data_IF_216068176209
#
_entry.id   IF_216068176209
#
_cell.length_a   1.000
_cell.length_b   1.000
_cell.length_c   1.000
_cell.angle_alpha   90.00
_cell.angle_beta   90.00
_cell.angle_gamma   90.00
#
_symmetry.space_group_name_H-M   'P 1'
#
loop_
_entity.id
_entity.type
_entity.pdbx_description
1 polymer ?
#
# COMPACT_ATOMS: atom_id res chain seq x y z
N UNK A 1 -38.75 -35.92 -9.37
CA UNK A 1 -39.64 -34.78 -8.94
C UNK A 1 -38.03 -34.44 -8.32
N UNK A 2 -37.74 -32.83 -8.54
CA UNK A 2 -36.67 -32.78 -7.78
C UNK A 2 -37.10 -31.61 -6.83
N UNK A 3 -36.01 -32.62 -5.57
CA UNK A 3 -36.44 -31.79 -4.15
C UNK A 3 -36.17 -30.39 -4.03
N UNK A 4 -37.79 -29.98 -3.70
CA UNK A 4 -37.60 -28.38 -3.06
C UNK A 4 -36.16 -27.14 -3.00
N UNK A 5 -35.24 -28.16 -2.04
CA UNK A 5 -34.14 -27.76 -1.38
C UNK A 5 -33.23 -26.96 -2.81
N UNK A 6 -33.50 -27.82 -4.01
CA UNK A 6 -32.48 -27.73 -5.34
C UNK A 6 -32.55 -26.26 -6.14
N UNK A 7 -33.70 -26.11 -5.73
CA UNK A 7 -34.43 -24.45 -6.17
C UNK A 7 -34.22 -23.58 -5.44
N UNK A 8 -33.95 -23.63 -4.11
CA UNK A 8 -33.87 -22.48 -2.92
C UNK A 8 -32.03 -22.24 -3.79
N UNK A 9 -31.45 -22.83 -3.48
CA UNK A 9 -30.06 -22.51 -3.61
C UNK A 9 -29.48 -21.91 -4.87
N UNK A 10 -30.63 -22.67 -5.79
CA UNK A 10 -29.51 -21.77 -7.26
C UNK A 10 -30.64 -20.01 -7.40
N UNK A 11 -31.33 -19.83 -6.25
CA UNK A 11 -31.98 -18.90 -6.59
C UNK A 11 -31.13 -17.88 -5.45
N UNK A 12 -30.35 -18.12 -4.86
CA UNK A 12 -29.84 -17.54 -3.32
C UNK A 12 -28.54 -17.19 -4.17
N UNK A 13 -27.71 -18.24 -5.02
CA UNK A 13 -26.69 -17.86 -5.63
C UNK A 13 -26.58 -16.39 -6.84
N UNK A 14 -27.39 -16.24 -7.91
CA UNK A 14 -27.82 -15.35 -8.68
C UNK A 14 -28.11 -14.17 -7.67
N UNK A 15 -28.72 -14.19 -6.76
CA UNK A 15 -28.48 -12.95 -5.83
C UNK A 15 -27.42 -12.01 -5.44
N UNK A 16 -26.79 -13.60 -4.98
CA UNK A 16 -25.49 -12.78 -4.02
C UNK A 16 -24.88 -12.13 -4.95
N UNK A 17 -24.32 -12.94 -6.29
CA UNK A 17 -23.53 -12.32 -7.23
C UNK A 17 -24.18 -10.93 -8.05
N UNK A 18 -25.38 -10.89 -7.77
CA UNK A 18 -25.89 -9.53 -8.42
C UNK A 18 -25.71 -8.34 -7.57
N UNK A 19 -25.60 -8.54 -6.11
CA UNK A 19 -25.47 -7.72 -5.26
C UNK A 19 -23.71 -7.44 -5.30
N UNK A 20 -23.15 -8.25 -5.23
CA UNK A 20 -21.49 -8.59 -5.31
C UNK A 20 -21.19 -7.07 -6.77
N UNK A 21 -22.06 -7.90 -7.75
CA UNK A 21 -21.45 -6.88 -8.96
C UNK A 21 -21.98 -5.66 -8.78
N UNK A 22 -22.82 -5.10 -8.33
CA UNK A 22 -23.17 -3.86 -7.76
C UNK A 22 -22.66 -2.91 -6.99
N UNK A 23 -22.40 -3.67 -5.70
CA UNK A 23 -21.30 -2.58 -4.37
C UNK A 23 -19.69 -2.89 -4.85
N UNK A 24 -19.13 -3.40 -5.97
CA UNK A 24 -17.67 -3.73 -6.03
C UNK A 24 -17.39 -2.52 -6.70
N UNK A 25 -17.92 -1.38 -7.87
CA UNK A 25 -17.86 -0.58 -8.69
C UNK A 25 -18.16 0.56 -7.57
N UNK A 26 -18.81 0.23 -6.63
CA UNK A 26 -19.00 1.79 -5.43
C UNK A 26 -17.84 1.74 -4.61
N UNK A 27 -17.36 0.37 -3.95
CA UNK A 27 -16.48 0.29 -3.17
C UNK A 27 -15.44 0.52 -3.98
N UNK A 28 -14.95 0.72 -5.09
CA UNK A 28 -13.65 1.20 -5.78
C UNK A 28 -13.57 2.76 -6.16
N UNK A 29 -14.72 2.70 -6.45
CA UNK A 29 -15.19 4.79 -6.51
C UNK A 29 -14.75 5.10 -5.38
N UNK A 30 -15.13 4.28 -3.98
CA UNK A 30 -14.84 5.08 -2.66
C UNK A 30 -13.56 5.14 -2.09
N UNK A 31 -12.94 3.95 -2.59
CA UNK A 31 -11.02 3.57 -2.57
C UNK A 31 -10.10 4.56 -3.02
N UNK A 32 -11.28 5.15 -4.63
CA UNK A 32 -9.63 5.92 -5.32
C UNK A 32 -10.22 7.47 -4.94
N UNK A 33 -11.16 7.45 -4.47
CA UNK A 33 -11.63 8.96 -4.23
C UNK A 33 -10.96 9.05 -2.82
N UNK A 34 -11.10 8.64 -1.66
CA UNK A 34 -10.53 8.74 -0.41
C UNK A 34 -8.66 8.84 -0.68
N UNK A 35 -8.44 8.30 -1.78
CA UNK A 35 -6.89 8.02 -1.77
C UNK A 35 -6.49 9.11 -2.52
N UNK A 36 -7.56 10.03 -3.65
CA UNK A 36 -7.12 11.35 -4.05
C UNK A 36 -7.39 12.27 -2.92
N UNK A 37 -8.05 12.02 -2.02
CA UNK A 37 -8.25 13.05 -1.04
C UNK A 37 -7.07 13.03 -0.35
N UNK A 38 -6.05 11.87 0.58
CA UNK A 38 -5.05 11.54 1.50
C UNK A 38 -4.35 12.11 0.38
N UNK A 39 -4.01 12.09 -0.74
CA UNK A 39 -2.96 12.74 -1.37
C UNK A 39 -2.55 14.20 -1.45
N UNK A 40 -3.51 14.67 -1.24
CA UNK A 40 -3.75 16.52 -1.06
C UNK A 40 -2.72 16.55 0.20
N UNK A 41 -3.29 15.80 0.99
CA UNK A 41 -2.84 15.63 2.74
C UNK A 41 -1.12 15.27 2.46
N UNK A 42 -0.83 13.86 1.47
CA UNK A 42 0.56 13.78 1.23
C UNK A 42 1.59 14.38 1.02
N UNK A 43 1.00 15.30 0.18
CA UNK A 43 1.80 16.32 -0.76
C UNK A 43 2.34 17.26 -0.05
N UNK A 44 1.07 17.93 0.83
CA UNK A 44 1.43 19.32 1.66
C UNK A 44 2.54 18.61 2.90
N UNK A 45 1.96 17.59 3.35
CA UNK A 45 2.69 16.76 4.42
C UNK A 45 4.66 16.79 3.89
N UNK A 46 4.48 16.23 2.78
CA UNK A 46 5.60 16.03 2.36
C UNK A 46 6.55 17.25 1.42
N UNK A 47 6.10 18.26 1.24
CA UNK A 47 6.73 19.93 0.74
C UNK A 47 7.27 20.26 2.29
N UNK A 48 7.51 19.54 3.40
CA UNK A 48 7.67 19.93 4.63
C UNK A 48 9.49 19.89 4.75
N UNK A 49 9.84 18.51 4.71
CA UNK A 49 11.05 17.55 4.72
C UNK A 49 11.65 18.02 3.35
N UNK A 50 10.74 18.25 2.17
CA UNK A 50 11.63 18.48 0.86
C UNK A 50 12.11 20.29 0.97
N UNK A 51 11.53 20.92 1.58
CA UNK A 51 12.29 22.26 1.53
C UNK A 51 13.02 22.80 2.38
N UNK A 52 13.84 21.33 3.07
CA UNK A 52 15.37 21.60 3.86
C UNK A 52 16.32 20.93 2.53
N UNK A 53 16.11 20.77 1.20
CA UNK A 53 16.69 21.23 0.06
C UNK A 53 17.49 22.02 -0.24
N UNK A 54 16.53 22.94 -0.16
CA UNK A 54 16.62 24.34 -0.59
C UNK A 54 18.16 24.98 -0.17
N UNK A 55 18.89 25.76 -0.64
CA UNK A 55 20.25 26.43 0.10
C UNK A 55 19.97 27.28 1.24
N UNK A 56 20.54 27.44 2.06
CA UNK A 56 19.91 28.46 2.91
C UNK A 56 20.94 29.96 3.12
N UNK A 57 21.01 30.39 1.78
CA UNK A 57 21.40 31.54 1.72
C UNK A 57 20.50 32.76 0.82
N UNK A 58 20.10 34.38 1.76
CA UNK A 58 20.80 34.69 2.84
C UNK A 58 19.32 35.47 3.64
N UNK A 59 19.62 35.66 4.93
CA UNK A 59 18.93 36.76 5.59
C UNK A 59 17.79 35.75 6.52
N UNK A 60 16.64 35.41 5.67
CA UNK A 60 15.34 34.60 6.07
C UNK A 60 15.20 33.30 6.45
N UNK A 61 16.05 32.85 5.81
CA UNK A 61 16.12 30.97 6.15
C UNK A 61 17.98 30.59 6.94
N UNK A 62 17.10 30.43 7.74
CA UNK A 62 19.09 30.24 8.43
C UNK A 62 19.39 28.70 8.88
N UNK A 63 18.35 27.64 8.62
CA UNK A 63 18.49 26.66 9.06
C UNK A 63 17.78 25.71 8.03
N UNK A 64 17.86 24.18 7.43
CA UNK A 64 17.09 23.86 6.71
C UNK A 64 15.79 23.29 7.98
N UNK A 65 16.42 23.24 8.99
CA UNK A 65 15.24 22.88 10.47
C UNK A 65 13.96 24.02 10.16
N UNK A 66 14.16 25.04 10.14
CA UNK A 66 13.56 26.59 10.48
C UNK A 66 12.48 26.64 8.64
N UNK A 67 13.32 26.25 7.24
CA UNK A 67 12.31 25.92 6.29
C UNK A 67 11.28 24.51 6.60
N UNK A 68 11.26 23.79 7.09
CA UNK A 68 11.01 22.66 7.29
C UNK A 68 9.72 23.20 8.20
N UNK A 69 10.02 23.64 9.11
CA UNK A 69 9.04 24.11 10.32
C UNK A 69 8.43 25.25 9.86
N UNK A 70 8.60 25.96 8.83
CA UNK A 70 7.87 27.42 7.92
C UNK A 70 6.67 26.80 6.83
N UNK A 71 7.20 25.72 6.15
CA UNK A 71 6.41 25.55 5.66
C UNK A 71 5.39 23.96 6.29
N UNK A 72 5.83 23.51 7.51
CA UNK A 72 4.70 22.73 8.08
C UNK A 72 4.10 23.50 8.87
N UNK A 73 4.52 24.72 9.22
CA UNK A 73 3.41 25.63 10.05
C UNK A 73 2.22 26.24 8.85
N UNK A 74 2.36 26.30 6.95
CA UNK A 74 1.92 26.87 6.39
C UNK A 74 1.11 25.28 6.15
N UNK A 75 1.28 24.19 6.08
CA UNK A 75 0.59 22.95 5.81
C UNK A 75 0.02 22.54 6.80
N UNK A 76 -0.08 22.79 7.93
CA UNK A 76 -1.16 23.07 9.04
C UNK A 76 -2.50 23.78 9.34
N UNK A 77 -2.13 24.68 8.57
CA UNK A 77 -3.29 25.35 8.67
C UNK A 77 -4.15 24.84 7.05
N UNK A 78 -3.97 23.91 6.09
CA UNK A 78 -4.31 23.22 5.07
C UNK A 78 -5.11 22.32 6.17
N UNK A 79 -4.34 21.25 6.83
CA UNK A 79 -4.96 19.84 7.10
C UNK A 79 -4.88 19.78 8.29
N UNK A 80 -4.52 20.47 9.44
CA UNK A 80 -4.32 20.33 10.67
C UNK A 80 -5.86 21.23 11.61
N UNK A 81 -6.81 21.73 10.36
CA UNK A 81 -8.17 22.45 11.52
C UNK A 81 -8.82 21.67 12.09
N UNK A 82 -10.08 21.67 12.91
CA UNK A 82 -11.19 21.22 13.44
C UNK A 82 -11.57 20.70 12.43
N UNK A 83 -11.89 20.96 11.01
CA UNK A 83 -12.67 20.18 10.06
C UNK A 83 -11.71 19.36 9.07
N UNK A 84 -10.52 19.74 8.85
CA UNK A 84 -10.11 19.49 7.49
C UNK A 84 -8.94 18.09 8.30
N UNK A 85 -8.48 18.14 9.50
CA UNK A 85 -7.86 16.82 10.40
C UNK A 85 -9.10 15.53 9.93
N UNK A 86 -9.83 15.40 10.55
CA UNK A 86 -10.55 14.32 10.76
C UNK A 86 -11.10 14.46 9.46
N UNK A 87 -11.26 14.90 8.41
CA UNK A 87 -11.50 14.31 6.72
C UNK A 87 -10.94 13.90 6.10
N UNK A 88 -9.42 15.18 5.88
CA UNK A 88 -8.36 15.04 4.98
C UNK A 88 -7.49 14.15 5.28
N UNK A 89 -7.44 13.79 6.65
CA UNK A 89 -6.31 12.95 7.41
C UNK A 89 -7.24 11.33 7.62
N UNK A 90 -7.19 11.75 8.60
CA UNK A 90 -7.98 10.69 9.38
C UNK A 90 -9.01 9.60 8.57
N UNK A 91 -10.40 10.37 8.12
CA UNK A 91 -11.21 10.26 7.49
C UNK A 91 -10.68 9.56 6.33
N UNK A 92 -10.02 10.39 5.05
CA UNK A 92 -9.81 9.32 4.08
C UNK A 92 -9.08 8.71 4.33
N UNK A 93 -8.11 7.91 4.76
CA UNK A 93 -7.04 6.95 5.49
C UNK A 93 -7.74 5.96 5.72
N UNK A 94 -8.67 6.10 6.82
CA UNK A 94 -9.20 4.66 7.52
C UNK A 94 -10.40 4.41 6.35
N UNK A 95 -11.02 4.91 5.19
CA UNK A 95 -11.72 4.96 4.58
C UNK A 95 -10.88 3.97 3.33
N UNK A 96 -10.28 4.49 2.87
CA UNK A 96 -9.05 3.82 1.43
C UNK A 96 -8.80 2.59 2.47
N UNK A 97 -7.72 2.34 3.64
CA UNK A 97 -7.89 1.30 4.50
C UNK A 97 -9.03 0.15 4.72
N UNK A 98 -10.15 0.50 4.66
CA UNK A 98 -11.28 -0.07 5.01
C UNK A 98 -12.06 -0.64 3.36
N UNK A 99 -11.55 0.25 2.27
CA UNK A 99 -12.26 -0.25 1.24
C UNK A 99 -11.39 -0.67 0.52
N UNK A 100 -10.13 -0.97 0.82
CA UNK A 100 -9.24 -1.67 0.21
C UNK A 100 -9.22 -3.19 1.08
N UNK A 101 -9.69 -3.46 2.19
CA UNK A 101 -9.86 -4.72 2.88
C UNK A 101 -11.04 -5.08 2.45
N UNK A 102 -12.06 -4.07 2.47
CA UNK A 102 -13.30 -5.00 2.01
C UNK A 102 -13.46 -5.07 0.44
N UNK A 103 -12.70 -4.55 -0.74
CA UNK A 103 -12.63 -4.72 -1.94
C UNK A 103 -12.05 -6.20 -1.81
N UNK A 104 -10.72 -6.75 -1.23
CA UNK A 104 -10.34 -8.10 -1.32
C UNK A 104 -10.87 -9.07 -0.86
N UNK A 105 -12.14 -8.94 0.41
CA UNK A 105 -13.09 -9.71 1.21
C UNK A 105 -14.02 -9.88 0.06
N UNK A 106 -14.44 -9.02 -0.73
CA UNK A 106 -15.84 -9.44 -1.70
C UNK A 106 -15.33 -9.66 -3.00
N UNK A 107 -13.91 -9.73 -3.48
CA UNK A 107 -13.97 -10.16 -4.65
C UNK A 107 -12.88 -11.80 -4.09
N UNK A 108 -12.82 -12.16 -3.06
CA UNK A 108 -12.55 -13.66 -2.63
C UNK A 108 -14.47 -14.45 -2.13
N UNK A 109 -15.17 -13.76 -2.05
CA UNK A 109 -16.71 -14.15 -1.60
C UNK A 109 -16.81 -14.18 -2.93
N UNK A 110 -17.20 -13.64 -3.93
CA UNK A 110 -17.27 -13.48 -5.65
C UNK A 110 -16.49 -14.93 -6.13
N UNK A 111 -15.18 -14.87 -5.99
CA UNK A 111 -14.52 -16.18 -6.27
C UNK A 111 -15.22 -17.44 -5.82
N UNK A 112 -15.52 -17.56 -4.86
CA UNK A 112 -16.20 -18.52 -3.63
C UNK A 112 -17.62 -18.87 -4.69
N UNK A 113 -18.35 -17.93 -4.46
CA UNK A 113 -19.64 -18.28 -4.83
C UNK A 113 -19.74 -18.39 -6.79
N UNK A 114 -18.81 -17.81 -7.43
CA UNK A 114 -18.63 -18.25 -8.60
C UNK A 114 -18.04 -19.88 -9.02
N UNK A 115 -17.44 -20.49 -7.97
CA UNK A 115 -17.19 -21.98 -7.76
C UNK A 115 -18.37 -22.85 -7.40
N UNK A 116 -19.05 -22.22 -6.63
CA UNK A 116 -20.45 -22.68 -6.00
C UNK A 116 -21.43 -22.90 -7.19
N UNK A 117 -21.63 -22.31 -7.86
CA UNK A 117 -22.65 -21.92 -9.04
C UNK A 117 -21.92 -23.05 -10.05
N UNK A 118 -20.67 -22.68 -10.52
CA UNK A 118 -20.16 -23.88 -11.55
C UNK A 118 -20.03 -24.97 -10.99
N UNK A 119 -19.77 -25.31 -9.73
CA UNK A 119 -20.03 -26.97 -9.23
C UNK A 119 -21.49 -27.05 -8.90
N UNK A 120 -22.65 -26.71 -8.78
CA UNK A 120 -23.75 -27.22 -9.47
C UNK A 120 -24.27 -27.14 -10.85
N UNK A 121 -23.93 -26.47 -11.42
CA UNK A 121 -23.94 -26.59 -12.83
C UNK A 121 -23.27 -27.64 -13.59
N UNK A 122 -22.30 -27.68 -13.18
CA UNK A 122 -21.45 -29.23 -13.83
C UNK A 122 -22.08 -30.47 -13.06
N UNK A 123 -22.84 -30.52 -11.85
CA UNK A 123 -24.07 -31.67 -11.09
C UNK A 123 -25.16 -31.32 -11.90
N UNK A 124 -25.59 -30.37 -12.16
CA UNK A 124 -27.02 -30.17 -13.03
C UNK A 124 -26.52 -31.31 -14.46
N UNK A 125 -25.35 -30.86 -15.24
CA UNK A 125 -25.37 -31.63 -16.59
C UNK A 125 -25.14 -32.82 -16.55
N UNK A 126 -24.54 -33.12 -15.62
CA UNK A 126 -23.80 -34.95 -15.91
C UNK A 126 -25.21 -35.74 -15.23
N UNK A 127 -26.30 -34.64 -14.26
CA UNK A 127 -27.38 -35.90 -13.86
C UNK A 127 -28.22 -35.72 -15.02
N UNK A 128 -28.13 -34.18 -16.42
CA UNK A 128 -28.91 -34.66 -17.17
C UNK A 128 -28.14 -35.87 -18.38
N UNK A 129 -26.83 -35.77 -18.58
CA UNK A 129 -26.35 -36.32 -19.62
C UNK A 129 -26.83 -38.27 -18.86
N UNK A 130 -26.85 -38.47 -17.63
CA UNK A 130 -27.30 -39.56 -17.11
C UNK A 130 -28.27 -40.08 -17.05
N UNK A 131 -29.78 -39.07 -17.67
CA UNK A 131 -30.71 -39.49 -17.79
C UNK A 131 -30.78 -39.65 -19.46
N UNK A 132 -30.18 -38.66 -20.28
CA UNK A 132 -30.71 -39.07 -21.73
C UNK A 132 -29.75 -40.41 -22.10
N UNK A 133 -28.82 -40.51 -21.94
CA UNK A 133 -27.58 -41.64 -22.19
C UNK A 133 -26.94 -42.60 -21.45
N UNK A 134 -27.86 -43.26 -20.76
CA UNK A 134 -27.19 -43.81 -19.34
C UNK A 134 -25.81 -44.32 -19.48
N UNK A 135 -25.83 -45.24 -20.55
CA UNK A 135 -24.56 -45.76 -21.23
C UNK A 135 -22.92 -45.39 -21.67
N UNK A 136 -23.29 -43.73 -21.65
CA UNK A 136 -22.21 -43.33 -21.73
C UNK A 136 -21.49 -42.02 -21.07
N UNK A 137 -22.39 -42.19 -19.57
CA UNK A 137 -21.76 -40.86 -18.80
C UNK A 137 -20.46 -41.24 -17.97
N UNK A 138 -19.91 -42.56 -18.30
CA UNK A 138 -19.03 -42.89 -17.49
C UNK A 138 -17.58 -42.95 -18.79
N UNK A 139 -17.71 -42.75 -19.95
CA UNK A 139 -16.82 -42.29 -20.46
C UNK A 139 -16.90 -40.48 -20.99
N UNK A 140 -17.53 -39.54 -20.70
CA UNK A 140 -17.86 -38.13 -20.85
C UNK A 140 -17.50 -37.44 -19.64
N UNK A 141 -17.46 -38.46 -18.46
CA UNK A 141 -17.31 -37.75 -17.07
C UNK A 141 -15.64 -37.40 -16.61
N UNK A 142 -14.70 -38.09 -17.44
CA UNK A 142 -13.53 -38.04 -17.19
C UNK A 142 -13.14 -36.47 -18.18
N UNK A 143 -13.77 -36.00 -18.99
CA UNK A 143 -13.41 -35.43 -20.19
C UNK A 143 -14.33 -34.19 -19.81
N UNK A 144 -15.43 -33.99 -19.11
CA UNK A 144 -16.14 -32.58 -18.65
C UNK A 144 -15.18 -32.63 -17.36
N UNK A 145 -14.59 -33.22 -16.81
CA UNK A 145 -13.66 -33.15 -15.22
C UNK A 145 -12.47 -32.21 -15.87
N UNK A 146 -12.15 -33.11 -17.11
CA UNK A 146 -10.96 -32.39 -17.51
C UNK A 146 -10.84 -31.14 -18.26
N UNK A 147 -12.12 -30.67 -19.08
CA UNK A 147 -12.72 -29.27 -18.93
C UNK A 147 -12.70 -28.50 -17.81
N UNK A 148 -13.27 -29.14 -16.83
CA UNK A 148 -13.81 -28.09 -15.70
C UNK A 148 -12.17 -27.61 -14.96
N UNK A 149 -11.02 -28.79 -15.18
CA UNK A 149 -9.58 -28.56 -14.77
C UNK A 149 -8.66 -27.28 -15.88
N UNK A 150 -9.36 -27.81 -17.15
CA UNK A 150 -8.28 -26.65 -18.41
C UNK A 150 -9.04 -25.50 -17.78
N UNK A 151 -10.20 -25.24 -17.90
CA UNK A 151 -10.47 -24.40 -17.21
C UNK A 151 -10.47 -23.41 -16.25
N UNK A 152 -9.97 -24.45 -14.88
CA UNK A 152 -9.47 -23.60 -13.98
C UNK A 152 -8.18 -23.02 -14.42
N UNK A 153 -7.10 -23.88 -15.00
CA UNK A 153 -6.21 -23.60 -15.52
C UNK A 153 -5.90 -22.04 -16.15
N UNK A 154 -7.01 -21.92 -16.92
CA UNK A 154 -7.42 -20.40 -17.37
C UNK A 154 -7.61 -19.28 -16.44
N UNK A 155 -8.22 -19.60 -15.48
CA UNK A 155 -8.60 -18.61 -14.66
C UNK A 155 -7.05 -18.46 -13.33
N UNK A 156 -6.22 -19.97 -13.48
CA UNK A 156 -4.86 -19.67 -12.70
C UNK A 156 -3.83 -18.70 -13.73
N UNK A 157 -3.86 -18.65 -15.52
CA UNK A 157 -3.50 -17.62 -16.21
C UNK A 157 -3.38 -16.04 -15.62
N UNK A 158 -4.79 -15.99 -15.49
CA UNK A 158 -5.12 -14.54 -14.43
C UNK A 158 -4.55 -14.02 -13.32
N UNK A 159 -3.56 -15.13 -12.87
CA UNK A 159 -2.91 -15.17 -10.80
C UNK A 159 -2.06 -15.68 -11.42
N UNK A 160 -0.94 -16.05 -12.54
CA UNK A 160 0.09 -16.45 -13.09
C UNK A 160 0.93 -15.23 -13.36
N UNK A 161 -0.23 -14.15 -14.23
CA UNK A 161 0.34 -12.87 -14.33
C UNK A 161 0.64 -11.81 -12.81
N UNK A 162 -0.06 -12.39 -12.14
CA UNK A 162 0.26 -12.42 -10.55
C UNK A 162 1.34 -12.74 -9.63
N UNK A 163 1.52 -14.00 -10.42
CA UNK A 163 2.88 -14.94 -9.17
C UNK A 163 4.05 -14.48 -9.91
N UNK A 164 3.81 -14.20 -11.81
CA UNK A 164 5.67 -13.99 -12.30
C UNK A 164 5.73 -12.48 -11.84
N UNK A 165 5.38 -11.70 -11.61
CA UNK A 165 5.41 -10.66 -10.94
C UNK A 165 6.20 -10.77 -9.42
N UNK A 166 6.23 -11.73 -8.97
CA UNK A 166 6.72 -12.55 -7.85
C UNK A 166 8.26 -13.02 -7.64
N UNK A 167 8.02 -13.73 -8.44
CA UNK A 167 9.13 -14.52 -9.46
C UNK A 167 10.41 -14.18 -9.69
N UNK A 168 10.28 -13.33 -10.70
CA UNK A 168 10.76 -12.07 -11.32
C UNK A 168 11.96 -11.19 -10.16
N UNK A 169 12.06 -11.97 -8.84
CA UNK A 169 12.98 -11.22 -7.90
C UNK A 169 13.74 -12.09 -7.32
N UNK A 170 14.13 -13.53 -7.38
CA UNK A 170 14.74 -14.98 -6.78
C UNK A 170 15.13 -15.93 -7.90
N UNK A 171 16.34 -15.92 -7.34
CA UNK A 171 17.45 -16.94 -8.35
C UNK A 171 17.97 -16.33 -9.67
N UNK A 172 19.40 -16.44 -9.59
CA UNK A 172 19.84 -16.58 -10.56
C UNK A 172 20.40 -18.37 -11.07
N UNK A 173 20.52 -18.15 -12.11
CA UNK A 173 21.18 -19.37 -13.24
C UNK A 173 21.19 -20.79 -12.57
N UNK A 174 19.74 -21.44 -12.57
CA UNK A 174 20.06 -23.33 -12.61
C UNK A 174 18.70 -23.48 -13.61
N UNK A 175 19.22 -23.84 -14.41
CA UNK A 175 18.04 -24.43 -15.25
C UNK A 175 17.16 -25.99 -14.50
N UNK A 176 16.42 -25.49 -13.81
CA UNK A 176 15.48 -27.00 -13.27
C UNK A 176 14.66 -27.16 -13.96
N UNK A 177 14.71 -27.93 -14.78
CA UNK A 177 13.66 -28.89 -15.47
C UNK A 177 12.64 -29.11 -14.40
N UNK A 178 11.19 -28.31 -14.38
CA UNK A 178 10.20 -28.68 -13.18
C UNK A 178 9.19 -29.50 -13.97
N UNK A 179 8.98 -30.83 -13.34
CA UNK A 179 8.07 -31.32 -14.22
C UNK A 179 6.90 -31.18 -14.22
N UNK A 180 5.99 -30.77 -15.19
CA UNK A 180 4.30 -30.49 -14.61
C UNK A 180 3.87 -30.69 -13.62
N UNK A 181 3.88 -29.61 -12.73
CA UNK A 181 3.31 -29.61 -10.82
C UNK A 181 1.84 -30.17 -11.45
N UNK A 182 1.69 -31.07 -10.34
CA UNK A 182 0.02 -30.85 -10.06
C UNK A 182 -0.84 -29.54 -9.78
N UNK A 183 -1.88 -29.42 -10.32
CA UNK A 183 -2.41 -28.16 -10.56
C UNK A 183 -2.71 -27.71 -8.84
N UNK A 184 -1.56 -26.94 -7.97
CA UNK A 184 -2.25 -27.05 -6.45
C UNK A 184 -3.37 -26.25 -6.58
N UNK A 185 -4.25 -26.52 -5.98
CA UNK A 185 -5.75 -25.74 -5.77
C UNK A 185 -5.56 -24.72 -5.43
N UNK A 186 -5.62 -23.35 -6.42
CA UNK A 186 -5.73 -22.15 -5.84
C UNK A 186 -5.76 -21.56 -4.89
N UNK A 187 -5.12 -20.54 -4.30
CA UNK A 187 -5.20 -20.42 -2.69
C UNK A 187 -6.12 -19.62 -2.75
N UNK A 188 -7.52 -19.78 -1.05
CA UNK A 188 -8.58 -19.32 -0.92
C UNK A 188 -8.36 -17.70 -0.80
N UNK A 189 -7.11 -17.58 -0.52
CA UNK A 189 -7.01 -15.76 -0.31
C UNK A 189 -5.52 -15.72 -1.54
N UNK A 190 -6.23 -14.55 -2.07
CA UNK A 190 -5.13 -13.91 -2.83
C UNK A 190 -3.89 -13.53 -2.39
N UNK A 191 -3.09 -14.03 -3.04
CA UNK A 191 -1.44 -13.65 -2.04
C UNK A 191 -1.69 -11.83 -2.58
N UNK A 192 -1.06 -11.05 -1.80
CA UNK A 192 -1.10 -9.69 -2.17
C UNK A 192 -0.08 -9.47 -3.10
N UNK A 193 -0.14 -8.57 -3.77
CA UNK A 193 0.37 -8.25 -5.25
C UNK A 193 1.72 -6.80 -4.11
N UNK A 194 2.92 -6.34 -4.90
CA UNK A 194 3.89 -5.51 -4.29
C UNK A 194 3.14 -4.40 -3.83
N UNK A 195 2.04 -3.59 -4.42
CA UNK A 195 1.84 -2.52 -4.10
C UNK A 195 0.57 -3.17 -2.36
N UNK A 196 -0.12 -4.15 -3.02
CA UNK A 196 -1.09 -4.22 -1.45
C UNK A 196 0.11 -4.57 -0.33
N UNK A 197 1.25 -5.52 -0.51
CA UNK A 197 2.09 -5.81 0.41
C UNK A 197 2.87 -4.30 1.43
N UNK A 198 3.31 -3.52 0.45
CA UNK A 198 3.71 -2.02 0.65
C UNK A 198 2.75 -1.33 1.52
N UNK A 199 1.28 -1.91 1.39
CA UNK A 199 0.47 -0.73 2.00
C UNK A 199 0.06 -1.62 3.15
N UNK A 200 0.18 -2.92 3.59
CA UNK A 200 0.29 -3.34 4.86
C UNK A 200 1.80 -3.44 5.30
N UNK A 201 2.95 -3.56 5.00
CA UNK A 201 3.87 -3.07 5.52
C UNK A 201 3.87 -1.97 6.53
N UNK A 202 3.62 -0.69 5.71
CA UNK A 202 3.49 0.60 6.22
C UNK A 202 2.41 0.93 7.02
N UNK A 203 1.13 -0.14 7.67
CA UNK A 203 0.65 0.16 8.39
C UNK A 203 0.99 0.75 9.76
N UNK A 204 2.00 -0.70 10.08
CA UNK A 204 2.53 -0.62 11.82
C UNK A 204 3.55 0.66 12.11
N UNK A 205 4.13 1.15 11.04
CA UNK A 205 5.15 2.17 10.90
C UNK A 205 4.37 3.43 10.61
N UNK A 206 3.01 3.50 10.08
CA UNK A 206 2.24 4.79 10.17
C UNK A 206 1.68 5.06 11.34
N UNK A 207 1.15 4.30 11.83
CA UNK A 207 0.54 4.05 13.27
C UNK A 207 1.41 4.85 14.33
N UNK A 208 2.35 4.51 14.24
CA UNK A 208 3.56 4.77 14.88
C UNK A 208 3.84 6.10 14.74
N UNK A 209 4.15 6.23 13.52
CA UNK A 209 4.55 8.06 13.19
C UNK A 209 3.22 8.47 13.93
N UNK A 210 1.81 8.28 13.30
CA UNK A 210 1.16 9.51 14.34
C UNK A 210 0.68 9.19 15.69
N UNK A 211 1.38 7.95 16.07
CA UNK A 211 1.02 8.22 17.76
C UNK A 211 2.11 9.01 18.29
N UNK A 212 3.42 8.82 17.73
CA UNK A 212 4.55 9.74 18.59
C UNK A 212 4.48 11.59 17.75
N UNK A 213 4.15 11.41 16.97
CA UNK A 213 4.20 12.90 16.23
C UNK A 213 2.76 13.73 16.37
N UNK A 214 1.65 12.78 16.65
CA UNK A 214 0.01 13.72 16.68
C UNK A 214 -0.57 13.30 17.69
N UNK A 215 -0.68 11.93 18.29
CA UNK A 215 -1.99 11.71 19.23
C UNK A 215 -0.96 11.69 20.89
N UNK A 216 0.23 10.97 20.66
CA UNK A 216 0.42 11.48 22.13
C UNK A 216 1.09 13.12 22.58
N UNK A 217 2.14 13.83 21.84
CA UNK A 217 1.46 15.35 22.29
C UNK A 217 0.53 15.87 22.37
N UNK A 218 -0.85 15.51 21.57
CA UNK A 218 -2.46 15.70 21.68
C UNK A 218 -2.46 15.59 23.35
N UNK A 219 -2.01 14.83 23.78
CA UNK A 219 -2.43 13.89 25.27
C UNK A 219 -2.93 15.19 26.19
N UNK A 220 -3.57 15.09 26.98
CA UNK A 220 -3.89 16.49 28.52
C UNK A 220 -2.99 15.44 29.03
N UNK A 221 -2.41 14.30 29.51
CA UNK A 221 -2.12 13.97 30.65
C UNK A 221 -0.19 14.19 30.95
N UNK A 222 0.23 15.12 31.86
CA UNK A 222 1.14 14.93 32.23
C UNK A 222 2.43 13.76 32.70
N UNK A 223 3.31 14.46 31.87
CA UNK A 223 3.92 15.33 31.73
C UNK A 223 3.97 16.23 30.74
N UNK A 224 3.20 15.86 29.56
CA UNK A 224 2.94 16.15 27.91
C UNK A 224 2.10 17.65 27.90
N UNK A 225 0.92 17.49 28.47
CA UNK A 225 -0.20 18.56 28.59
C UNK A 225 0.36 19.94 28.41
N UNK A 226 1.86 20.53 28.52
CA UNK A 226 2.25 21.48 28.47
C UNK A 226 3.15 21.68 27.36
N UNK A 227 3.28 20.97 26.63
CA UNK A 227 3.78 20.67 24.86
C UNK A 227 2.51 21.61 24.28
N UNK A 228 2.76 22.43 23.64
CA UNK A 228 2.01 23.40 22.51
C UNK A 228 2.09 22.11 21.16
N UNK A 229 1.04 22.19 20.66
CA UNK A 229 1.47 21.46 18.81
C UNK A 229 2.54 21.94 18.41
N UNK A 230 2.59 23.78 18.47
CA UNK A 230 3.74 24.38 17.59
C UNK A 230 5.13 24.02 18.81
N UNK A 231 5.24 23.04 19.67
CA UNK A 231 6.95 22.25 19.94
C UNK A 231 6.98 21.25 19.14
N UNK A 232 6.17 20.91 18.87
CA UNK A 232 5.91 19.24 17.82
C UNK A 232 6.58 19.60 17.10
N UNK A 233 7.97 20.44 16.71
CA UNK A 233 8.56 20.58 15.11
C UNK A 233 9.38 19.53 14.70
N UNK A 234 10.48 20.13 13.43
CA UNK A 234 11.70 19.40 12.72
C UNK A 234 12.69 19.61 13.83
N UNK A 235 12.51 20.43 14.84
CA UNK A 235 13.21 20.26 16.11
C UNK A 235 12.99 18.65 17.09
N UNK A 236 11.85 18.61 16.97
CA UNK A 236 11.99 16.93 17.72
C UNK A 236 12.23 15.87 16.94
N UNK A 237 12.35 16.03 15.32
CA UNK A 237 12.49 15.23 14.20
C UNK A 237 14.22 15.22 14.51
N UNK A 238 15.06 16.11 14.44
CA UNK A 238 16.39 16.25 14.36
C UNK A 238 16.77 15.63 16.07
N UNK A 239 16.07 15.89 17.45
CA UNK A 239 16.27 15.43 18.29
C UNK A 239 16.83 13.80 18.43
N UNK A 240 14.98 13.70 17.77
CA UNK A 240 14.94 11.87 17.93
C UNK A 240 16.06 10.99 16.91
N UNK A 241 16.47 11.73 15.89
CA UNK A 241 17.75 11.26 15.12
C UNK A 241 19.11 11.07 15.70
N UNK A 242 19.26 12.29 16.49
CA UNK A 242 20.77 12.75 16.85
C UNK A 242 20.56 12.11 18.86
N UNK A 243 19.26 10.94 19.53
CA UNK A 243 19.38 11.05 20.77
C UNK A 243 20.52 10.17 21.11
N UNK A 244 20.55 10.03 22.28
CA UNK A 244 22.14 9.85 22.79
C UNK A 244 22.06 8.09 22.91
N UNK A 245 20.39 7.40 23.27
CA UNK A 245 20.41 6.19 23.12
C UNK A 245 20.35 5.51 21.54
N UNK A 246 21.45 4.97 21.26
CA UNK A 246 21.36 4.03 19.75
C UNK A 246 19.82 3.45 19.73
N UNK A 247 19.11 3.12 20.74
CA UNK A 247 17.78 1.91 20.42
C UNK A 247 16.89 3.02 19.83
N UNK A 248 16.52 4.21 20.96
CA UNK A 248 15.72 5.74 20.05
C UNK A 248 16.13 6.09 18.76
N UNK A 249 17.81 5.93 18.35
CA UNK A 249 17.73 7.35 17.10
C UNK A 249 17.58 6.11 16.18
N UNK A 250 18.35 4.61 16.38
CA UNK A 250 18.06 3.81 15.11
C UNK A 250 16.59 3.50 14.89
N UNK A 251 16.04 3.10 16.04
CA UNK A 251 14.23 3.05 15.99
C UNK A 251 13.67 4.45 15.63
N UNK A 252 13.83 5.71 15.12
CA UNK A 252 13.32 6.86 15.08
C UNK A 252 13.95 6.56 13.32
N UNK A 253 15.21 6.35 13.08
CA UNK A 253 15.90 6.25 11.92
C UNK A 253 15.27 5.16 10.81
N UNK A 254 14.51 4.34 11.51
CA UNK A 254 14.65 3.01 10.56
C UNK A 254 12.80 3.72 10.46
N UNK A 255 11.97 3.97 11.29
CA UNK A 255 10.61 4.86 11.38
C UNK A 255 10.34 5.50 10.29
N UNK A 256 11.41 6.48 10.43
CA UNK A 256 10.78 7.23 9.48
C UNK A 256 11.66 7.08 7.93
N UNK A 257 12.48 5.98 7.67
CA UNK A 257 12.78 5.86 6.21
C UNK A 257 11.70 4.45 5.55
N UNK A 258 11.53 3.51 6.89
CA UNK A 258 9.81 3.04 6.37
C UNK A 258 8.63 3.57 6.34
N UNK A 259 8.02 4.85 6.81
CA UNK A 259 6.96 5.83 6.69
C UNK A 259 7.66 6.14 5.26
N UNK A 260 8.45 7.02 4.84
CA UNK A 260 9.01 7.69 4.07
C UNK A 260 9.10 6.90 2.56
N UNK A 261 10.12 5.51 2.63
CA UNK A 261 10.22 4.49 2.08
C UNK A 261 8.54 4.16 0.87
N UNK A 262 7.95 3.31 1.93
CA UNK A 262 7.07 2.52 1.72
C UNK A 262 5.73 3.59 1.52
N UNK A 263 5.15 4.88 2.16
CA UNK A 263 4.46 5.95 1.58
C UNK A 263 4.66 6.20 0.18
N UNK A 264 5.89 6.73 -0.42
CA UNK A 264 6.39 6.95 -1.11
C UNK A 264 5.78 6.05 -2.45
N UNK A 265 6.50 4.88 -2.07
CA UNK A 265 6.40 4.09 -2.84
C UNK A 265 4.60 3.50 -3.36
N UNK A 266 3.53 3.26 -2.41
CA UNK A 266 2.60 2.82 -1.99
C UNK A 266 1.76 4.22 -2.79
N UNK A 267 1.70 5.42 -2.40
CA UNK A 267 1.29 6.30 -3.33
C UNK A 267 1.62 6.80 -4.36
N UNK A 268 3.14 6.87 -5.49
CA UNK A 268 3.64 6.57 -6.64
C UNK A 268 2.77 5.47 -7.45
N UNK A 269 2.67 4.07 -6.92
CA UNK A 269 1.80 3.07 -7.52
C UNK A 269 0.23 3.43 -7.99
N UNK A 270 -0.42 3.72 -6.59
CA UNK A 270 -1.02 4.43 -6.16
C UNK A 270 -1.83 5.16 -7.63
N UNK A 271 -1.46 6.42 -7.76
CA UNK A 271 -1.09 7.54 -8.79
C UNK A 271 -1.25 6.84 -9.59
N UNK A 272 -0.22 5.91 -10.22
CA UNK A 272 0.10 5.42 -11.23
C UNK A 272 -1.16 4.57 -12.08
N UNK A 273 -1.46 3.83 -11.24
CA UNK A 273 -3.10 3.09 -11.45
C UNK A 273 -4.24 3.78 -11.56
N UNK A 274 -4.21 5.02 -10.91
CA UNK A 274 -5.58 5.96 -10.64
C UNK A 274 -5.63 6.64 -12.42
N UNK A 275 -4.50 6.98 -12.80
CA UNK A 275 -4.15 7.78 -13.76
C UNK A 275 -3.93 7.00 -15.30
N UNK A 276 -3.65 5.70 -15.25
CA UNK A 276 -4.12 4.25 -15.64
C UNK A 276 -4.10 3.16 -15.15
N UNK A 277 -5.56 2.77 -15.34
CA UNK A 277 -6.08 1.19 -14.55
C UNK A 277 -5.02 0.23 -15.20
N UNK A 278 -4.61 0.38 -16.59
CA UNK A 278 -3.96 -0.79 -17.12
C UNK A 278 -2.56 -0.85 -16.37
N UNK A 279 -1.99 0.02 -16.12
CA UNK A 279 -0.67 0.07 -15.17
C UNK A 279 -0.05 -1.12 -14.77
N UNK A 280 0.80 -1.37 -14.42
CA UNK A 280 1.58 -2.41 -13.62
C UNK A 280 1.52 -2.14 -12.07
N UNK A 281 1.15 -3.13 -10.94
CA UNK A 281 0.98 -2.74 -9.75
C UNK A 281 2.38 -2.58 -8.90
N UNK A 282 3.47 -2.09 -9.53
CA UNK A 282 4.46 -2.11 -9.21
C UNK A 282 5.45 -0.79 -10.48
N UNK A 283 6.30 -0.60 -9.24
CA UNK A 283 7.91 0.29 -10.12
C UNK A 283 8.39 -0.41 -10.59
N UNK A 284 8.69 -1.74 -10.75
CA UNK A 284 9.73 -2.97 -11.06
C UNK A 284 9.15 -2.64 -12.68
N UNK A 285 10.56 -2.14 -13.55
CA UNK A 285 10.40 -2.49 -14.75
C UNK A 285 9.93 -3.71 -15.74
N UNK A 286 9.08 -3.80 -16.27
CA UNK A 286 8.11 -4.89 -17.21
C UNK A 286 9.80 -5.52 -17.69
N UNK A 287 10.44 -6.75 -17.21
CA UNK A 287 11.69 -7.22 -18.37
C UNK A 287 10.73 -8.07 -19.29
N UNK A 288 10.84 -7.23 -20.87
CA UNK A 288 10.07 -7.92 -21.46
C UNK A 288 11.03 -9.13 -22.27
N UNK A 289 10.79 -10.20 -22.28
CA UNK A 289 11.86 -11.82 -22.82
C UNK A 289 11.76 -10.94 -24.48
N UNK A 290 12.91 -10.73 -24.64
CA UNK A 290 13.56 -10.30 -25.97
C UNK A 290 13.20 -10.78 -27.06
N UNK A 291 12.05 -11.45 -28.06
CA UNK A 291 11.74 -12.18 -28.52
C UNK A 291 11.97 -11.20 -30.47
N UNK A 292 11.46 -10.15 -30.13
CA UNK A 292 11.31 -9.11 -31.35
C UNK A 292 12.26 -7.70 -31.83
N UNK A 293 13.01 -7.83 -32.65
CA UNK A 293 13.31 -6.43 -33.35
C UNK A 293 14.12 -5.24 -32.84
N UNK A 294 15.18 -5.15 -33.10
CA UNK A 294 16.23 -4.56 -32.80
C UNK A 294 15.70 -2.88 -32.76
N UNK A 295 14.75 -2.34 -33.87
CA UNK A 295 14.22 -1.09 -34.12
C UNK A 295 13.33 -0.69 -33.27
N UNK A 296 13.15 -1.05 -31.82
CA UNK A 296 12.31 -0.47 -31.05
C UNK A 296 13.15 0.24 -29.71
N UNK A 297 14.07 0.10 -29.70
CA UNK A 297 15.37 -0.31 -28.02
C UNK A 297 14.86 1.13 -27.70
N UNK A 298 14.93 1.84 -27.86
CA UNK A 298 15.26 3.54 -27.32
C UNK A 298 13.81 3.69 -27.12
N UNK A 299 12.76 3.87 -27.44
CA UNK A 299 11.50 4.22 -27.40
C UNK A 299 11.25 2.97 -25.72
N UNK A 300 11.52 1.90 -25.93
CA UNK A 300 11.23 1.04 -25.14
C UNK A 300 11.91 1.01 -23.97
N UNK A 301 12.99 1.36 -23.68
CA UNK A 301 14.05 1.59 -22.73
C UNK A 301 13.24 2.67 -21.29
N UNK A 302 12.97 4.02 -21.91
CA UNK A 302 12.35 5.26 -20.92
C UNK A 302 11.27 4.82 -20.41
N UNK A 303 9.95 3.87 -21.12
CA UNK A 303 8.70 3.35 -20.25
C UNK A 303 8.39 2.71 -19.90
N UNK A 304 8.50 3.55 -18.27
CA UNK A 304 8.24 2.59 -17.19
C UNK A 304 8.95 2.47 -16.03
N UNK A 305 10.63 3.19 -16.53
CA UNK A 305 11.67 3.65 -15.57
C UNK A 305 11.35 4.86 -14.53
N UNK A 306 10.46 5.70 -15.96
CA UNK A 306 9.90 7.19 -15.12
C UNK A 306 9.58 6.79 -13.78
N UNK A 307 9.23 6.07 -13.43
CA UNK A 307 8.37 6.16 -12.01
C UNK A 307 8.96 5.74 -11.09
N UNK A 308 9.98 4.91 -11.40
CA UNK A 308 10.98 4.04 -10.70
C UNK A 308 12.30 5.64 -10.01
N UNK A 309 12.31 5.92 -11.38
CA UNK A 309 13.40 7.53 -10.91
C UNK A 309 12.73 8.08 -10.14
N UNK A 310 11.55 8.72 -10.49
CA UNK A 310 10.85 9.48 -9.79
C UNK A 310 10.82 8.50 -7.83
N UNK A 311 10.08 7.88 -8.06
CA UNK A 311 10.60 6.95 -6.68
C UNK A 311 11.76 7.33 -5.99
N UNK A 312 12.78 7.06 -6.90
CA UNK A 312 14.36 6.96 -6.32
C UNK A 312 14.59 8.36 -5.60
N UNK A 313 14.17 9.61 -6.49
CA UNK A 313 14.49 10.50 -6.61
C UNK A 313 13.88 11.52 -5.20
N UNK A 314 12.58 11.23 -4.84
CA UNK A 314 11.83 11.34 -4.03
C UNK A 314 12.10 10.70 -2.74
N UNK A 315 12.61 9.52 -2.53
CA UNK A 315 12.95 9.03 -1.32
C UNK A 315 14.53 9.74 -0.72
N UNK A 316 15.36 10.03 -1.99
CA UNK A 316 16.44 10.60 -2.13
C UNK A 316 16.35 12.02 -1.11
N UNK A 317 15.37 12.81 -1.68
CA UNK A 317 15.15 14.11 -1.51
C UNK A 317 14.70 13.96 0.02
N UNK A 318 14.15 13.52 0.43
CA UNK A 318 13.45 13.01 1.74
C UNK A 318 14.52 12.55 2.77
N UNK A 319 15.39 12.15 2.46
CA UNK A 319 16.66 11.26 3.09
C UNK A 319 17.73 12.18 2.94
N UNK A 320 18.04 12.92 2.31
CA UNK A 320 18.84 14.41 2.05
C UNK A 320 17.88 15.62 2.85
N UNK A 321 17.15 15.66 3.04
CA UNK A 321 16.39 16.57 3.64
C UNK A 321 16.33 16.45 5.19
N UNK A 322 16.28 15.34 5.33
CA UNK A 322 16.24 15.17 6.90
C UNK A 322 17.69 14.68 7.40
N UNK A 323 18.47 14.61 6.61
CA UNK A 323 19.74 14.26 6.85
C UNK A 323 20.34 16.15 7.55
N UNK A 324 19.84 16.60 6.47
CA UNK A 324 19.81 18.19 6.67
C UNK A 324 19.58 18.66 8.03
N UNK A 325 18.14 18.57 8.57
CA UNK A 325 17.36 18.83 9.48
C UNK A 325 18.33 18.04 10.67
N UNK A 326 18.21 17.27 10.90
CA UNK A 326 19.32 16.57 11.90
C UNK A 326 20.32 16.89 12.00
N UNK A 327 21.04 18.16 11.13
CA UNK A 327 22.50 18.73 11.22
C UNK A 327 23.52 17.54 10.61
N UNK A 328 23.33 17.06 10.41
CA UNK A 328 24.64 16.16 9.40
C UNK A 328 25.08 16.01 8.77
N UNK A 329 24.52 17.30 7.91
CA UNK A 329 25.00 17.85 6.32
C UNK A 329 25.45 19.11 6.55
N UNK A 330 26.26 19.40 7.87
CA UNK A 330 26.27 20.94 8.23
C UNK A 330 25.58 22.08 8.13
N UNK A 331 24.04 21.56 8.76
CA UNK A 331 23.19 22.27 9.07
C UNK A 331 23.14 23.36 10.19
N UNK A 332 22.96 24.43 10.22
CA UNK A 332 23.38 25.48 11.54
C UNK A 332 21.95 24.84 12.66
N UNK A 333 22.31 24.02 13.58
CA UNK A 333 20.98 23.93 14.19
C UNK A 333 20.77 25.80 14.61
N UNK A 334 19.38 25.77 15.17
CA UNK A 334 19.76 27.39 15.73
C UNK A 334 19.56 26.90 17.70
N UNK A 335 20.33 27.42 17.89
CA UNK A 335 20.65 27.15 19.42
C UNK A 335 20.42 26.01 19.98
N UNK A 336 20.77 25.84 21.27
CA UNK A 336 20.47 24.65 22.36
C UNK A 336 18.99 24.94 22.42
N UNK A 337 18.14 24.07 22.22
CA UNK A 337 16.85 24.03 22.92
C UNK A 337 16.90 23.93 24.59
N UNK A 338 15.77 24.91 25.09
CA UNK A 338 15.86 24.61 26.42
C UNK A 338 15.70 23.58 27.29
N UNK A 339 16.49 23.73 28.15
CA UNK A 339 16.50 21.83 28.94
C UNK A 339 15.37 21.17 29.12
N UNK A 340 14.58 22.30 29.65
CA UNK A 340 13.07 21.71 29.98
C UNK A 340 12.20 20.82 28.34
N UNK A 341 11.85 21.59 27.61
CA UNK A 341 11.85 21.55 26.36
C UNK A 341 12.47 19.82 25.68
N UNK A 342 13.59 19.82 25.57
CA UNK A 342 14.32 18.28 25.17
C UNK A 342 13.95 17.74 26.47
N UNK A 343 13.86 17.41 27.58
CA UNK A 343 13.08 16.58 28.50
C UNK A 343 12.23 16.07 28.43
N UNK A 344 11.11 17.44 28.33
CA UNK A 344 9.45 16.95 27.62
C UNK A 344 9.85 16.33 26.36
N UNK A 345 10.68 16.50 25.45
CA UNK A 345 10.62 15.76 23.78
C UNK A 345 11.23 14.38 24.37
N UNK A 346 12.09 13.99 25.14
CA UNK A 346 12.73 12.90 24.95
C UNK A 346 11.73 11.94 25.87
N UNK A 347 10.90 12.89 26.90
CA UNK A 347 10.00 11.99 27.63
C UNK A 347 8.73 11.31 26.38
N UNK A 348 8.08 12.52 25.75
CA UNK A 348 7.66 11.64 24.39
C UNK A 348 8.16 10.65 23.60
N UNK A 349 9.15 10.54 22.96
CA UNK A 349 10.23 9.84 21.94
C UNK A 349 9.89 8.50 23.51
N UNK A 350 10.78 8.36 24.56
CA UNK A 350 11.04 7.18 24.95
C UNK A 350 9.74 6.68 25.17
N UNK A 351 8.45 7.16 25.50
CA UNK A 351 6.91 6.54 25.81
C UNK A 351 6.83 5.96 24.77
N UNK A 352 6.75 6.63 23.13
CA UNK A 352 6.76 6.28 21.80
C UNK A 352 6.81 5.13 21.62
N UNK A 353 7.98 4.94 21.93
CA UNK A 353 8.86 3.78 21.60
C UNK A 353 8.83 2.77 22.70
N UNK A 354 8.20 2.71 23.92
CA UNK A 354 8.31 1.98 25.36
C UNK A 354 6.86 0.85 24.80
N UNK A 355 5.53 1.54 24.13
CA UNK A 355 4.56 0.61 23.95
C UNK A 355 4.21 0.50 22.26
N UNK A 356 5.55 0.25 21.73
CA UNK A 356 5.79 -0.89 20.85
C UNK A 356 5.79 -2.54 21.62
#
# INVERSE_FOLDING_TARGET
MPTNSARSDAVTGNTTLLILSQTLPVIQVVQRATAATFSIFAVVHLAAPLSALLPSKPAYVRSAENRANGVALLGREVYQSEWTEPILVWGSLTTHVLSGIALRWLRVWERVERRKVRKEEVKRRARELATIWPGRVEDELPALAKRTELEKDLVEDDLEETEAELVATTTSDEEIVVPASKAAAAPLFPVPNVHQRTGYLLIPFLVHHAWVHRLLPASPLPPISSLSPSFFNYSFTALSLTHESLVLRAGSAIGYAAVAGLATYHGLVGWRIMLDSTAPRSLAPRRKRSTESHNSLIYQLTRGREWQAAWIALVTGLAIGTARIAGYLGGERIGQLPSFVTKRMDYVLRRGFAQI
#
